data_IF_487558299926
#
_entry.id   IF_487558299926
#
_cell.length_a   1.000
_cell.length_b   1.000
_cell.length_c   1.000
_cell.angle_alpha   90.00
_cell.angle_beta   90.00
_cell.angle_gamma   90.00
#
_symmetry.space_group_name_H-M   'P 1'
#
loop_
_entity.id
_entity.type
_entity.pdbx_description
1 polymer ?
#
# COMPACT_ATOMS: atom_id res chain seq x y z
N UNK A 1 20.21 20.99 21.76
CA UNK A 1 18.95 22.28 22.19
C UNK A 1 18.20 21.97 20.35
N UNK A 2 16.55 21.90 20.03
CA UNK A 2 16.04 21.63 18.67
C UNK A 2 17.21 21.79 17.50
N UNK A 3 16.51 21.08 16.43
CA UNK A 3 16.11 21.70 15.19
C UNK A 3 15.04 20.60 14.60
N UNK A 4 13.99 21.02 15.76
CA UNK A 4 12.02 20.51 14.69
C UNK A 4 12.16 22.06 14.30
N UNK A 5 10.90 21.24 13.06
CA UNK A 5 10.49 21.98 12.07
C UNK A 5 11.58 22.09 10.94
N UNK A 6 10.64 21.50 9.48
CA UNK A 6 9.30 22.04 9.03
C UNK A 6 9.41 20.82 8.07
N UNK A 7 8.76 19.58 8.00
CA UNK A 7 7.61 19.12 6.95
C UNK A 7 6.46 19.64 6.97
N UNK A 8 6.04 20.65 6.56
CA UNK A 8 4.76 21.39 6.32
C UNK A 8 4.00 20.47 5.69
N UNK A 9 3.15 20.20 6.59
CA UNK A 9 1.18 19.77 6.21
C UNK A 9 1.20 20.41 4.93
N UNK A 10 1.21 19.95 3.19
CA UNK A 10 0.86 20.50 2.43
C UNK A 10 0.50 19.44 1.30
N UNK A 11 -1.00 19.14 1.38
CA UNK A 11 -1.13 18.72 0.16
C UNK A 11 -0.09 17.79 -0.87
N UNK A 12 0.42 16.85 -0.63
CA UNK A 12 1.05 16.09 -1.67
C UNK A 12 0.39 15.65 -2.64
N UNK A 13 -0.32 15.82 -3.48
CA UNK A 13 -0.33 14.98 -5.08
C UNK A 13 0.35 15.03 -5.52
N UNK A 14 0.79 14.02 -5.36
CA UNK A 14 2.05 13.15 -5.69
C UNK A 14 2.03 12.23 -6.72
N UNK A 15 2.40 12.47 -8.08
CA UNK A 15 2.25 11.13 -9.20
C UNK A 15 2.58 10.06 -8.53
N UNK A 16 2.15 9.25 -9.27
CA UNK A 16 2.27 7.74 -9.14
C UNK A 16 3.83 7.35 -8.53
N UNK A 17 4.59 7.56 -10.74
CA UNK A 17 5.60 7.37 -11.05
C UNK A 17 6.97 7.97 -9.89
N UNK A 18 6.52 9.07 -9.22
CA UNK A 18 7.30 10.04 -8.14
C UNK A 18 6.84 9.36 -6.69
N UNK A 19 5.71 8.76 -6.53
CA UNK A 19 5.68 7.76 -5.13
C UNK A 19 6.27 6.26 -5.29
N UNK A 20 6.51 5.88 -6.40
CA UNK A 20 7.39 4.29 -6.62
C UNK A 20 8.15 4.63 -6.46
N UNK A 21 9.22 5.56 -7.19
CA UNK A 21 10.43 5.92 -6.47
C UNK A 21 10.79 6.72 -5.76
N UNK A 22 10.05 7.30 -4.91
CA UNK A 22 9.94 7.46 -3.50
C UNK A 22 9.90 6.90 -2.31
N UNK A 23 8.98 5.74 -2.62
CA UNK A 23 8.40 4.91 -1.52
C UNK A 23 10.14 3.44 -1.70
N UNK A 24 10.43 3.28 -3.20
CA UNK A 24 11.67 2.91 -3.15
C UNK A 24 12.77 3.30 -2.06
N UNK A 25 12.62 4.06 -2.29
CA UNK A 25 14.18 4.39 -1.67
C UNK A 25 13.32 4.83 -0.03
N UNK A 26 12.58 4.96 0.40
CA UNK A 26 12.18 4.67 1.69
C UNK A 26 12.40 3.14 2.30
N UNK A 27 12.26 2.35 1.30
CA UNK A 27 11.94 1.37 1.97
C UNK A 27 14.03 0.40 1.66
N UNK A 28 14.55 1.33 1.09
CA UNK A 28 15.87 1.19 1.26
C UNK A 28 16.58 1.14 1.97
N UNK A 29 16.29 2.58 2.46
CA UNK A 29 16.74 3.46 4.02
C UNK A 29 15.93 2.24 5.00
N UNK A 30 15.01 1.84 5.21
CA UNK A 30 14.50 0.78 5.93
C UNK A 30 15.15 -0.66 5.99
N UNK A 31 15.86 -1.16 5.16
CA UNK A 31 16.28 -2.54 4.90
C UNK A 31 14.90 -3.50 4.90
N UNK A 32 14.22 -3.26 4.14
CA UNK A 32 12.63 -3.83 4.17
C UNK A 32 13.19 -4.37 2.72
N UNK A 33 13.10 -5.97 2.68
CA UNK A 33 12.69 -6.61 1.68
C UNK A 33 11.38 -6.68 0.57
N UNK A 34 11.01 -6.11 0.01
CA UNK A 34 9.76 -6.68 -0.59
C UNK A 34 9.61 -7.33 -1.92
N UNK A 35 9.00 -8.86 -2.29
CA UNK A 35 8.65 -9.01 -3.27
C UNK A 35 7.46 -9.43 -3.62
N UNK A 36 7.18 -10.15 -4.45
CA UNK A 36 5.87 -10.02 -5.12
C UNK A 36 5.99 -11.46 -5.72
N UNK A 37 4.79 -12.30 -6.37
CA UNK A 37 4.84 -13.11 -7.18
C UNK A 37 3.60 -13.59 -7.93
N UNK A 38 3.23 -13.92 -9.30
CA UNK A 38 2.10 -14.34 -9.94
C UNK A 38 2.52 -15.33 -10.82
N UNK A 39 3.02 -17.11 -9.70
CA UNK A 39 2.97 -18.45 -10.87
C UNK A 39 2.42 -19.17 -10.37
N UNK A 40 2.39 -20.42 -11.33
CA UNK A 40 1.66 -21.08 -10.79
C UNK A 40 0.24 -21.69 -10.55
N UNK A 41 -0.31 -20.53 -10.63
CA UNK A 41 -1.61 -19.85 -10.29
C UNK A 41 -1.81 -19.40 -8.98
N UNK A 42 -0.65 -18.95 -8.25
CA UNK A 42 -0.69 -18.23 -7.28
C UNK A 42 -0.20 -16.80 -7.30
N UNK A 43 -0.80 -16.21 -6.37
CA UNK A 43 -0.12 -14.62 -6.05
C UNK A 43 0.72 -14.78 -4.68
N UNK A 44 1.40 -14.10 -4.52
CA UNK A 44 2.30 -13.84 -3.11
C UNK A 44 2.85 -12.97 -2.73
N UNK A 45 3.15 -12.01 -1.66
CA UNK A 45 3.51 -10.88 -1.29
C UNK A 45 4.46 -11.76 0.00
N UNK A 46 5.60 -10.89 0.03
CA UNK A 46 6.53 -11.79 1.14
C UNK A 46 7.17 -9.62 1.45
N UNK A 47 7.17 -9.62 2.35
CA UNK A 47 8.14 -9.22 3.22
C UNK A 47 9.22 -9.82 4.36
N UNK A 48 10.32 -8.83 3.87
CA UNK A 48 11.55 -9.78 5.27
C UNK A 48 11.67 -10.90 4.54
N UNK A 49 11.41 -11.53 3.35
CA UNK A 49 11.42 -12.79 3.20
C UNK A 49 10.95 -13.69 3.72
N UNK A 50 9.53 -13.30 4.32
CA UNK A 50 8.43 -13.95 4.80
C UNK A 50 7.40 -13.84 3.78
N UNK A 51 6.58 -14.95 3.81
CA UNK A 51 5.25 -14.82 2.93
C UNK A 51 4.17 -14.09 3.65
N UNK A 52 3.35 -13.29 3.50
CA UNK A 52 2.42 -12.76 4.60
C UNK A 52 1.34 -12.66 4.14
N UNK A 53 1.04 -12.89 2.70
CA UNK A 53 0.03 -13.24 1.86
C UNK A 53 0.00 -14.16 1.08
N UNK A 54 -1.05 -14.91 0.55
CA UNK A 54 -1.23 -15.99 -0.56
C UNK A 54 -2.10 -16.42 -1.18
N UNK A 55 -3.13 -15.94 -2.05
CA UNK A 55 -4.11 -16.81 -3.09
C UNK A 55 -3.78 -16.76 -4.29
N UNK A 56 -4.80 -17.86 -4.40
CA UNK A 56 -5.07 -18.35 -6.10
C UNK A 56 -5.29 -17.26 -7.13
N UNK A 57 -4.79 -17.30 -7.94
CA UNK A 57 -5.07 -16.18 -9.34
C UNK A 57 -4.31 -16.90 -10.57
N UNK A 58 -5.05 -16.86 -11.16
CA UNK A 58 -4.72 -17.71 -12.65
C UNK A 58 -4.76 -16.62 -13.87
N UNK A 59 -4.90 -15.41 -13.84
CA UNK A 59 -5.18 -14.83 -14.72
C UNK A 59 -4.28 -12.98 -14.58
N UNK A 60 -3.45 -13.02 -13.71
CA UNK A 60 -2.82 -11.80 -12.73
C UNK A 60 -1.40 -12.40 -13.04
N UNK A 61 -1.07 -10.22 -13.03
CA UNK A 61 0.34 -9.82 -13.03
C UNK A 61 0.55 -10.42 -11.43
N UNK A 62 1.94 -9.80 -10.86
CA UNK A 62 2.56 -9.49 -9.91
C UNK A 62 1.79 -8.71 -9.23
N UNK A 63 1.07 -8.49 -7.97
CA UNK A 63 0.35 -7.60 -7.27
C UNK A 63 1.72 -6.28 -6.96
N UNK A 64 1.31 -5.42 -7.08
CA UNK A 64 1.97 -4.12 -7.11
C UNK A 64 2.07 -3.30 -5.47
N UNK A 65 3.03 -3.05 -4.52
CA UNK A 65 2.99 -2.20 -3.97
C UNK A 65 2.89 -0.71 -4.20
N UNK A 66 1.74 0.02 -4.29
CA UNK A 66 0.97 1.18 -4.48
C UNK A 66 1.24 2.04 -3.43
N UNK A 67 1.18 1.89 -2.17
CA UNK A 67 1.33 2.60 -1.28
C UNK A 67 2.06 2.11 0.03
N UNK A 68 2.68 2.63 0.92
CA UNK A 68 3.69 2.43 1.97
C UNK A 68 3.88 3.60 2.85
N UNK A 69 3.53 3.41 3.90
CA UNK A 69 3.90 4.56 5.35
C UNK A 69 4.24 3.96 6.64
N UNK A 70 5.53 4.43 6.83
CA UNK A 70 5.82 4.22 8.13
C UNK A 70 5.93 5.84 9.23
N UNK A 71 4.95 5.81 9.81
CA UNK A 71 4.39 7.26 10.55
C UNK A 71 5.25 6.42 12.01
N UNK A 72 5.92 7.06 12.49
CA UNK A 72 6.48 7.20 13.64
C UNK A 72 5.44 7.10 15.11
N UNK A 73 4.97 7.65 14.97
CA UNK A 73 3.94 7.02 15.80
C UNK A 73 2.42 6.36 15.33
N UNK A 74 2.57 5.64 14.05
CA UNK A 74 1.32 4.85 13.65
C UNK A 74 1.88 3.55 13.25
N UNK A 75 1.01 2.43 12.93
CA UNK A 75 1.47 1.37 12.07
C UNK A 75 1.94 1.59 11.11
N UNK A 76 3.07 0.77 10.41
CA UNK A 76 3.60 0.67 9.57
C UNK A 76 2.39 0.09 8.26
N UNK A 77 2.08 0.92 7.27
CA UNK A 77 1.17 0.34 6.46
C UNK A 77 1.50 0.47 5.03
N UNK A 78 0.77 -1.08 3.95
CA UNK A 78 1.37 -1.13 3.22
C UNK A 78 -0.33 -1.53 1.96
N UNK A 79 0.06 -0.99 1.25
CA UNK A 79 -1.35 -1.18 0.37
C UNK A 79 -0.66 -1.79 -0.72
N UNK A 80 -1.10 -3.20 -1.11
CA UNK A 80 -0.88 -3.72 -2.52
C UNK A 80 -2.12 -3.95 -3.75
N UNK A 81 -1.73 -3.28 -4.68
CA UNK A 81 -2.88 -3.92 -5.60
C UNK A 81 -2.54 -4.99 -6.61
N UNK A 82 -3.85 -5.94 -6.43
CA UNK A 82 -3.57 -6.92 -7.84
C UNK A 82 -3.75 -6.53 -8.92
N UNK A 83 -3.36 -7.15 -10.12
CA UNK A 83 -3.17 -6.67 -11.28
C UNK A 83 -3.52 -7.71 -12.37
N UNK A 84 -5.19 -7.48 -12.29
CA UNK A 84 -5.58 -8.43 -13.58
C UNK A 84 -5.20 -8.51 -14.52
N UNK A 85 -4.79 -9.44 -15.76
CA UNK A 85 -4.74 -9.14 -16.90
C UNK A 85 -6.14 -9.16 -17.55
N UNK A 86 -6.01 -7.84 -18.52
CA UNK A 86 -7.68 -7.94 -19.23
C UNK A 86 -8.58 -6.97 -18.72
N UNK A 87 -8.51 -6.29 -17.59
CA UNK A 87 -9.08 -5.92 -16.38
C UNK A 87 -9.68 -5.04 -17.26
N UNK A 88 -10.88 -4.18 -17.10
CA UNK A 88 -11.69 -3.16 -18.12
C UNK A 88 -11.39 -1.66 -17.46
N UNK A 89 -10.97 -1.92 -16.49
CA UNK A 89 -10.96 -0.61 -15.45
C UNK A 89 -9.31 -0.15 -14.88
N UNK A 90 -8.16 -1.08 -15.19
CA UNK A 90 -7.15 -0.77 -14.97
C UNK A 90 -6.55 -0.67 -13.87
N UNK A 91 -7.51 -1.30 -13.11
CA UNK A 91 -7.71 -1.52 -11.64
C UNK A 91 -7.88 -2.86 -10.94
N UNK A 92 -7.36 -2.95 -9.74
CA UNK A 92 -7.51 -4.62 -9.25
C UNK A 92 -7.52 -4.31 -7.44
N UNK A 93 -8.54 -5.53 -6.84
CA UNK A 93 -8.12 -5.25 -5.42
C UNK A 93 -7.03 -5.19 -4.69
N UNK A 94 -7.06 -3.65 -3.75
CA UNK A 94 -6.29 -3.49 -2.93
C UNK A 94 -6.53 -4.28 -1.95
N UNK A 95 -5.17 -4.47 -1.14
CA UNK A 95 -5.11 -5.44 -0.21
C UNK A 95 -4.11 -4.60 0.82
N UNK A 96 -4.86 -4.64 1.91
CA UNK A 96 -4.28 -3.38 3.29
C UNK A 96 -3.92 -4.37 4.16
N UNK A 97 -2.33 -4.19 4.61
CA UNK A 97 -1.52 -4.81 5.39
C UNK A 97 -1.05 -3.57 6.57
N UNK A 98 -0.82 -3.78 7.65
CA UNK A 98 -0.63 -3.54 9.08
C UNK A 98 0.44 -4.09 9.73
N UNK A 99 1.36 -3.45 10.32
CA UNK A 99 2.25 -3.61 11.50
C UNK A 99 1.78 -2.56 12.61
N UNK A 100 1.93 -2.56 13.72
CA UNK A 100 1.51 -1.84 14.86
C UNK A 100 2.96 -1.44 15.18
N UNK A 101 3.30 -0.40 15.98
CA UNK A 101 4.51 0.39 16.30
C UNK A 101 5.12 -0.70 17.35
N UNK A 102 5.83 -1.45 17.15
CA UNK A 102 6.82 -1.81 18.19
C UNK A 102 6.12 -3.83 18.04
N UNK A 103 5.69 -3.92 17.29
CA UNK A 103 4.89 -5.40 16.92
C UNK A 103 5.93 -5.88 15.70
N UNK A 104 6.72 -7.28 15.62
CA UNK A 104 7.25 -7.93 14.29
C UNK A 104 6.02 -8.13 13.58
N UNK A 105 5.00 -8.38 13.50
CA UNK A 105 3.85 -9.67 13.10
C UNK A 105 3.09 -8.28 11.85
N UNK A 106 2.87 -8.37 10.55
CA UNK A 106 2.32 -8.08 9.54
C UNK A 106 0.57 -8.64 9.74
N UNK A 107 -0.22 -8.09 9.40
CA UNK A 107 -1.59 -8.47 9.83
C UNK A 107 -2.37 -8.08 8.67
N UNK A 108 -3.21 -9.05 8.02
CA UNK A 108 -4.00 -8.33 7.33
C UNK A 108 -5.11 -7.69 7.58
N UNK A 109 -5.14 -6.62 6.50
CA UNK A 109 -6.38 -5.58 7.31
C UNK A 109 -7.88 -5.48 6.43
N UNK A 110 -7.76 -5.99 5.64
CA UNK A 110 -8.59 -6.24 4.23
C UNK A 110 -8.37 -5.84 3.12
N UNK A 111 -9.76 -5.94 2.29
CA UNK A 111 -9.47 -5.62 0.90
C UNK A 111 -10.47 -4.54 0.28
N UNK A 112 -9.91 -3.82 -0.59
CA UNK A 112 -11.07 -3.35 -1.55
C UNK A 112 -11.06 -3.26 -2.38
N UNK A 113 -12.13 -3.93 -3.41
CA UNK A 113 -12.65 -4.32 -5.05
C UNK A 113 -12.33 -2.45 -5.73
N UNK A 114 -11.30 -2.26 -6.14
CA UNK A 114 -10.68 -0.74 -7.11
C UNK A 114 -11.00 -1.09 -7.96
N UNK A 115 -11.94 -0.55 -8.77
CA UNK A 115 -11.83 -0.25 -10.37
C UNK A 115 -11.66 1.48 -10.64
N UNK A 116 -11.06 2.21 -9.57
CA UNK A 116 -10.58 3.55 -9.89
C UNK A 116 -9.44 3.69 -11.36
N UNK A 117 -8.28 2.40 -11.38
CA UNK A 117 -7.34 2.76 -12.57
C UNK A 117 -6.42 2.21 -11.46
N UNK A 118 -5.06 2.49 -12.06
CA UNK A 118 -3.56 2.18 -11.34
C UNK A 118 -3.41 2.54 -10.05
N UNK A 119 -3.98 3.99 -10.27
CA UNK A 119 -2.88 4.82 -9.25
C UNK A 119 -4.05 5.56 -8.21
N UNK A 120 -4.66 4.72 -7.35
CA UNK A 120 -5.63 5.36 -6.23
C UNK A 120 -4.67 6.27 -5.97
N UNK A 121 -5.54 7.90 -5.07
CA UNK A 121 -4.73 8.56 -3.88
C UNK A 121 -4.97 8.06 -2.98
N UNK A 122 -3.83 8.40 -2.04
CA UNK A 122 -3.99 8.40 -0.33
C UNK A 122 -3.58 9.49 0.50
N UNK A 123 -4.76 9.53 1.19
CA UNK A 123 -4.38 10.57 2.72
C UNK A 123 -4.44 9.71 3.64
N UNK A 124 -3.02 10.29 4.58
CA UNK A 124 -3.13 9.99 5.72
C UNK A 124 -3.24 11.30 6.76
N UNK A 125 -4.47 10.97 7.69
CA UNK A 125 -4.89 11.78 8.58
C UNK A 125 -5.69 11.04 9.89
N UNK A 126 -3.97 11.30 10.96
CA UNK A 126 -4.75 11.21 12.53
C UNK A 126 -4.54 10.11 12.28
N UNK A 127 -5.55 8.86 12.65
CA UNK A 127 -5.87 7.82 13.02
C UNK A 127 -6.50 7.25 11.58
N UNK A 128 -6.53 7.55 10.60
CA UNK A 128 -7.54 6.87 9.24
C UNK A 128 -6.48 7.18 7.74
N UNK A 129 -6.64 6.13 7.09
CA UNK A 129 -5.95 5.77 5.80
C UNK A 129 -7.26 5.95 5.57
N UNK A 130 -7.22 6.82 4.32
CA UNK A 130 -8.26 7.35 3.55
C UNK A 130 -7.46 6.86 1.96
N UNK A 131 -8.46 6.16 1.35
CA UNK A 131 -8.12 6.12 -0.28
C UNK A 131 -9.00 6.78 -0.92
N UNK A 132 -8.66 7.33 -2.10
CA UNK A 132 -9.48 8.01 -2.84
C UNK A 132 -9.39 7.35 -4.10
N UNK A 133 -10.97 7.18 -5.19
CA UNK A 133 -11.14 6.72 -6.32
C UNK A 133 -11.32 8.18 -7.12
N UNK A 134 -10.40 9.04 -7.54
CA UNK A 134 -9.96 9.77 -8.19
C UNK A 134 -11.31 10.36 -9.74
N UNK A 135 -11.57 8.89 -10.15
CA UNK A 135 -12.33 8.95 -11.49
C UNK A 135 -13.90 8.87 -10.86
N UNK A 136 -14.42 8.49 -9.86
CA UNK A 136 -16.02 8.22 -9.02
C UNK A 136 -15.60 9.07 -7.80
N UNK A 137 -14.97 9.95 -7.84
CA UNK A 137 -14.98 10.54 -6.22
C UNK A 137 -15.44 10.22 -5.07
N UNK A 138 -15.17 8.61 -5.65
CA UNK A 138 -15.74 7.45 -3.83
C UNK A 138 -14.79 7.54 -3.01
N UNK A 139 -14.74 8.10 -1.45
CA UNK A 139 -13.71 7.58 -0.50
C UNK A 139 -13.77 6.32 0.33
N UNK A 140 -12.98 5.85 0.80
CA UNK A 140 -12.73 4.51 1.54
C UNK A 140 -11.90 4.78 2.60
N UNK A 141 -12.44 4.28 4.08
CA UNK A 141 -11.55 4.96 5.20
C UNK A 141 -11.17 3.34 5.90
N UNK A 142 -10.06 3.35 6.38
CA UNK A 142 -9.66 2.68 7.46
C UNK A 142 -8.92 2.96 8.82
N UNK A 143 -9.30 3.07 9.99
CA UNK A 143 -8.82 3.48 10.98
C UNK A 143 -7.51 2.26 11.63
N UNK A 144 -6.77 3.04 12.73
CA UNK A 144 -5.78 2.26 12.64
C UNK A 144 -5.90 0.95 13.90
N UNK A 145 -5.84 -0.27 13.45
CA UNK A 145 -6.02 -1.48 14.43
C UNK A 145 -7.58 -1.60 14.41
N UNK A 146 -8.26 -1.10 13.92
CA UNK A 146 -9.44 -2.16 13.78
C UNK A 146 -10.06 -3.30 13.06
#
# INVERSE_FOLDING_TARGET
MKILSLILLCCILLNANKISSQIQKEIQNDLMTISTDAKNNQCSISIDNKIIYQRTCEFEYNPSLIFYARLQNWNDVWVFQDNPMGNACDGGILRIFERKNGEKDISYRGELDFCGGANPSFELKGNTLKIIDENSGKSHYFQKGQ
#
